data_IF_555460865621
#
_entry.id   IF_555460865621
#
_cell.length_a   1.000
_cell.length_b   1.000
_cell.length_c   1.000
_cell.angle_alpha   90.00
_cell.angle_beta   90.00
_cell.angle_gamma   90.00
#
_symmetry.space_group_name_H-M   'P 1'
#
loop_
_entity.id
_entity.type
_entity.pdbx_description
1 polymer ?
#
# COMPACT_ATOMS: atom_id res chain seq x y z
N UNK A 1 -3.48 -7.62 19.13
CA UNK A 1 -3.55 -8.34 17.90
C UNK A 1 -3.15 -7.09 16.87
N UNK A 2 -2.02 -7.70 15.82
CA UNK A 2 -1.52 -6.83 14.97
C UNK A 2 -2.72 -7.02 13.46
N UNK A 3 -3.37 -6.19 12.82
CA UNK A 3 -4.13 -6.48 11.42
C UNK A 3 -3.35 -6.82 10.65
N UNK A 4 -3.50 -8.18 9.87
CA UNK A 4 -3.00 -9.25 8.57
C UNK A 4 -3.59 -8.45 7.11
N UNK A 5 -4.49 -7.43 6.98
CA UNK A 5 -4.93 -7.01 5.73
C UNK A 5 -5.66 -5.74 6.48
N UNK A 6 -5.05 -4.85 5.68
CA UNK A 6 -5.37 -3.00 5.63
C UNK A 6 -5.70 -2.72 4.42
N UNK A 7 -6.71 -1.99 3.83
CA UNK A 7 -7.62 -1.29 2.97
C UNK A 7 -7.47 0.03 2.77
N UNK A 8 -6.76 0.98 2.51
CA UNK A 8 -6.62 2.32 2.35
C UNK A 8 -7.57 2.92 1.31
N UNK A 9 -8.59 3.71 1.34
CA UNK A 9 -9.48 4.33 0.13
C UNK A 9 -9.82 5.66 0.38
N UNK A 10 -9.27 6.23 0.89
CA UNK A 10 -9.67 8.01 1.48
C UNK A 10 -8.87 8.91 0.36
N UNK A 11 -9.72 8.52 -0.55
CA UNK A 11 -9.42 9.98 -1.80
C UNK A 11 -8.51 11.21 -1.99
N UNK A 12 -6.81 10.20 -1.99
CA UNK A 12 -5.77 10.55 -1.99
C UNK A 12 -4.81 11.18 -0.74
N UNK A 13 -5.22 11.04 0.39
CA UNK A 13 -5.07 10.69 1.43
C UNK A 13 -4.07 9.77 1.99
N UNK A 14 -4.06 9.03 0.99
CA UNK A 14 -3.81 7.46 1.39
C UNK A 14 -2.24 6.79 1.53
N UNK A 15 -1.08 8.14 0.99
CA UNK A 15 0.35 8.19 1.33
C UNK A 15 0.81 9.21 2.53
N UNK A 16 -0.44 9.73 2.92
CA UNK A 16 -0.07 10.64 4.19
C UNK A 16 -0.27 9.60 5.58
N UNK A 17 -1.32 9.00 5.25
CA UNK A 17 -1.93 7.16 6.32
C UNK A 17 -0.62 6.63 6.80
N UNK A 18 -0.06 6.13 5.12
CA UNK A 18 1.03 5.31 5.09
C UNK A 18 2.18 5.95 6.02
N UNK A 19 2.53 7.05 5.75
CA UNK A 19 3.23 7.59 6.14
C UNK A 19 3.27 7.64 7.49
N UNK A 20 2.28 8.08 8.19
CA UNK A 20 1.93 8.66 9.79
C UNK A 20 2.15 6.74 10.39
N UNK A 21 1.48 5.67 9.92
CA UNK A 21 1.91 4.28 10.56
C UNK A 21 2.85 3.35 10.98
N UNK A 22 2.93 3.35 12.22
CA UNK A 22 4.09 2.75 12.93
C UNK A 22 4.32 1.21 12.34
N UNK A 23 4.70 1.19 11.40
CA UNK A 23 5.27 -0.32 10.33
C UNK A 23 6.10 -1.20 11.59
N UNK A 24 6.71 -0.84 12.61
CA UNK A 24 7.44 -1.93 13.69
C UNK A 24 6.57 -2.33 14.54
N UNK A 25 5.23 -1.54 14.99
CA UNK A 25 4.67 -2.01 15.71
C UNK A 25 2.82 -3.05 15.10
N UNK A 26 2.67 -2.25 13.79
CA UNK A 26 2.01 -2.78 13.23
C UNK A 26 2.35 -3.17 11.30
N UNK A 27 2.71 -4.12 11.80
CA UNK A 27 3.14 -4.60 9.72
C UNK A 27 1.98 -5.53 9.33
N UNK A 28 0.95 -5.09 8.88
CA UNK A 28 -0.20 -5.78 7.73
C UNK A 28 0.76 -6.59 7.18
N UNK A 29 0.14 -8.34 7.07
CA UNK A 29 1.23 -8.83 5.59
C UNK A 29 0.25 -8.41 4.91
N UNK A 30 -0.93 -7.80 4.16
CA UNK A 30 -1.27 -7.56 2.69
C UNK A 30 -1.59 -5.73 3.33
N UNK A 31 -1.52 -5.26 2.51
CA UNK A 31 -1.88 -3.90 1.76
C UNK A 31 -2.41 -3.49 0.89
N UNK A 32 -3.71 -3.22 0.86
CA UNK A 32 -4.46 -2.88 -0.74
C UNK A 32 -5.02 -1.05 -0.30
N UNK A 33 -4.62 -0.87 -1.06
CA UNK A 33 -4.31 0.65 -1.35
C UNK A 33 -4.79 1.38 -2.79
N UNK A 34 -5.26 2.57 -3.02
CA UNK A 34 -5.49 3.53 -3.83
C UNK A 34 -4.13 3.85 -4.52
N UNK A 35 -3.54 3.67 -5.59
CA UNK A 35 -2.20 4.32 -6.17
C UNK A 35 -2.39 5.58 -7.49
N UNK A 36 -3.27 5.77 -7.56
CA UNK A 36 -3.97 6.82 -8.13
C UNK A 36 -3.55 8.40 -7.67
N UNK A 37 -2.87 9.46 -8.47
CA UNK A 37 -3.39 10.81 -8.19
C UNK A 37 -4.92 11.36 -8.30
N UNK A 38 -5.41 11.81 -7.01
CA UNK A 38 -6.53 12.29 -6.81
C UNK A 38 -6.73 13.31 -8.22
N UNK A 39 -7.43 12.94 -9.16
CA UNK A 39 -8.42 13.73 -10.09
C UNK A 39 -9.17 13.91 -10.32
N UNK A 40 -9.85 14.92 -10.30
CA UNK A 40 -11.43 15.23 -10.63
C UNK A 40 -12.12 14.78 -12.04
N UNK A 41 -11.25 14.33 -13.54
CA UNK A 41 -11.13 14.40 -14.67
C UNK A 41 -10.67 12.55 -14.92
N UNK A 42 -10.42 11.56 -13.70
CA UNK A 42 -10.27 10.31 -13.42
C UNK A 42 -8.83 10.02 -14.66
N UNK A 43 -8.03 11.24 -14.42
CA UNK A 43 -6.65 11.15 -15.32
C UNK A 43 -5.93 11.31 -14.74
N UNK A 44 -5.65 11.27 -13.16
CA UNK A 44 -4.49 10.96 -12.49
C UNK A 44 -3.76 9.63 -12.72
N UNK A 45 -2.40 10.09 -12.58
CA UNK A 45 -1.28 9.10 -13.23
C UNK A 45 -1.17 8.16 -11.54
N UNK A 46 -0.23 7.55 -11.96
CA UNK A 46 0.46 6.25 -10.61
C UNK A 46 0.87 7.13 -9.50
N UNK A 47 0.49 7.06 -8.58
CA UNK A 47 1.18 8.00 -7.19
C UNK A 47 2.48 6.82 -7.22
N UNK A 48 3.54 7.11 -7.90
CA UNK A 48 5.07 6.93 -8.02
C UNK A 48 5.49 6.50 -6.73
N UNK A 49 5.27 8.14 -6.04
CA UNK A 49 5.53 8.05 -4.49
C UNK A 49 5.40 6.88 -3.22
N UNK A 50 4.23 6.78 -3.34
CA UNK A 50 3.45 5.77 -2.49
C UNK A 50 3.76 4.65 -2.74
N UNK A 51 3.43 4.26 -3.76
CA UNK A 51 4.55 2.86 -4.37
C UNK A 51 6.02 2.75 -3.59
N UNK A 52 6.59 3.38 -3.99
CA UNK A 52 7.94 3.45 -3.87
C UNK A 52 8.05 3.21 -2.49
N UNK A 53 7.61 4.39 -1.42
CA UNK A 53 7.10 4.02 -0.45
C UNK A 53 6.88 3.10 0.47
N UNK A 54 6.00 1.68 -0.09
CA UNK A 54 5.54 0.67 0.26
C UNK A 54 6.80 -0.60 -0.13
N UNK A 55 7.21 -0.10 -1.09
CA UNK A 55 8.60 -0.68 -1.41
C UNK A 55 9.76 -0.90 -0.35
N UNK A 56 9.82 1.19 -0.16
CA UNK A 56 11.30 0.90 1.12
C UNK A 56 10.85 0.21 2.21
N UNK A 57 9.65 0.12 2.49
CA UNK A 57 9.13 -0.58 3.46
C UNK A 57 9.30 -1.98 3.78
N UNK A 58 9.91 -2.67 2.49
CA UNK A 58 9.71 -4.34 2.40
C UNK A 58 8.50 -5.12 2.11
N UNK A 59 7.73 -3.91 1.38
CA UNK A 59 6.53 -4.80 1.13
C UNK A 59 7.02 -4.79 -0.97
N UNK A 60 6.18 -5.82 -1.43
CA UNK A 60 6.13 -6.03 -2.93
C UNK A 60 4.87 -6.38 -3.49
N UNK A 61 4.71 -5.57 -5.12
CA UNK A 61 3.53 -5.81 -5.37
C UNK A 61 3.08 -6.85 -5.84
N UNK A 62 2.05 -7.90 -5.51
CA UNK A 62 1.56 -8.79 -6.01
C UNK A 62 0.30 -8.76 -6.94
N UNK A 63 -0.06 -7.56 -7.09
CA UNK A 63 -1.41 -7.15 -8.07
C UNK A 63 -1.32 -6.21 -7.98
N UNK A 64 -1.43 -5.40 -9.20
CA UNK A 64 -1.89 -3.84 -10.10
C UNK A 64 -3.04 -3.54 -10.88
N UNK A 65 -4.27 -3.40 -10.02
CA UNK A 65 -4.91 -2.95 -11.26
C UNK A 65 -5.28 -1.78 -12.32
N UNK A 66 -4.17 -0.78 -12.11
CA UNK A 66 -3.36 0.48 -12.20
C UNK A 66 -4.34 1.19 -10.76
N UNK A 67 -5.57 1.29 -11.04
CA UNK A 67 -6.56 2.35 -9.81
C UNK A 67 -5.45 1.44 -8.40
N UNK A 68 -5.65 0.30 -7.79
CA UNK A 68 -5.41 0.18 -6.56
C UNK A 68 -4.10 -1.12 -6.91
N UNK A 69 -3.94 -1.11 -5.91
CA UNK A 69 -2.38 -1.92 -6.01
C UNK A 69 -2.44 -3.13 -4.47
N UNK A 70 -2.21 -4.54 -4.50
CA UNK A 70 -1.95 -4.87 -3.40
C UNK A 70 -0.71 -5.23 -3.48
N UNK A 71 -0.19 -4.77 -1.85
CA UNK A 71 1.14 -5.18 -0.89
C UNK A 71 1.21 -6.32 -0.75
N UNK A 72 1.68 -7.09 -0.18
CA UNK A 72 2.88 -8.24 0.35
C UNK A 72 3.99 -7.99 1.20
N UNK A 73 3.69 -7.98 2.23
CA UNK A 73 5.20 -8.02 3.21
C UNK A 73 5.87 -9.22 2.59
N UNK A 74 7.12 -9.12 2.60
CA UNK A 74 7.96 -9.64 1.92
C UNK A 74 8.81 -11.45 3.18
N UNK A 75 8.73 -10.64 4.22
CA UNK A 75 9.02 -11.28 5.25
C UNK A 75 7.48 -12.45 5.91
N UNK A 76 6.71 -11.88 5.66
CA UNK A 76 5.12 -12.89 6.36
C UNK A 76 4.84 -14.20 4.56
N UNK A 77 5.39 -13.40 3.76
CA UNK A 77 4.90 -14.41 2.34
C UNK A 77 6.03 -15.35 2.13
N UNK A 78 7.33 -15.19 2.67
CA UNK A 78 8.37 -16.13 2.43
C UNK A 78 8.37 -17.51 3.60
N UNK A 79 7.75 -17.02 4.65
CA UNK A 79 7.24 -18.67 6.00
C UNK A 79 6.25 -18.87 5.33
N UNK A 80 5.69 -18.46 4.70
CA UNK A 80 4.55 -19.20 4.25
C UNK A 80 4.55 -19.90 3.03
N UNK A 81 5.83 -20.32 2.45
CA UNK A 81 6.44 -21.24 1.22
C UNK A 81 7.14 -22.65 2.29
#
# INVERSE_FOLDING_TARGET
MKPDFLSIDIEGLDLSILKSLDFQSYRPKVIYVECVEFSTDHRGGKNKELVDFLLTKGYFIFGDTYINTIFCDTASFKSNQ
#
